data_IF_952183892544
#
_entry.id   IF_952183892544
#
_cell.length_a   1.000
_cell.length_b   1.000
_cell.length_c   1.000
_cell.angle_alpha   90.00
_cell.angle_beta   90.00
_cell.angle_gamma   90.00
#
_symmetry.space_group_name_H-M   'P 1'
#
loop_
_entity.id
_entity.type
_entity.pdbx_description
1 polymer ?
#
# COMPACT_ATOMS: atom_id res chain seq x y z
N UNK A 1 -16.84 -4.96 -7.51
CA UNK A 1 -15.36 -5.23 -6.33
C UNK A 1 -14.42 -3.87 -6.63
N UNK A 2 -14.05 -3.38 -5.77
CA UNK A 2 -13.62 -2.16 -5.56
C UNK A 2 -12.96 -1.47 -7.01
N UNK A 3 -12.18 -2.78 -7.12
CA UNK A 3 -11.34 -2.59 -8.83
C UNK A 3 -11.94 -2.08 -9.85
N UNK A 4 -13.90 -2.76 -10.05
CA UNK A 4 -14.13 -2.47 -11.09
C UNK A 4 -14.59 -0.81 -11.32
N UNK A 5 -13.85 -0.02 -10.08
CA UNK A 5 -14.10 1.63 -9.89
C UNK A 5 -12.97 1.98 -10.76
N UNK A 6 -11.96 0.91 -11.06
CA UNK A 6 -10.39 1.72 -11.65
C UNK A 6 -10.69 1.85 -12.98
N UNK A 7 -9.95 2.80 -13.67
CA UNK A 7 -10.03 3.49 -14.90
C UNK A 7 -9.65 1.56 -16.11
N UNK A 8 -10.51 1.52 -16.92
CA UNK A 8 -10.41 0.16 -17.34
C UNK A 8 -8.93 0.21 -18.26
N UNK A 9 -8.52 1.17 -18.66
CA UNK A 9 -7.08 1.32 -19.86
C UNK A 9 -6.19 2.03 -18.93
N UNK A 10 -4.58 1.92 -19.46
CA UNK A 10 -3.64 2.54 -19.18
C UNK A 10 -2.74 2.28 -17.49
N UNK A 11 -2.09 2.45 -17.63
CA UNK A 11 -1.13 2.68 -15.85
C UNK A 11 -2.26 3.52 -14.51
N UNK A 12 -1.88 2.25 -13.77
CA UNK A 12 -2.38 2.83 -12.36
C UNK A 12 -0.86 3.14 -11.65
N UNK A 13 -1.05 4.16 -10.67
CA UNK A 13 -0.33 4.37 -9.70
C UNK A 13 -0.50 3.66 -8.41
N UNK A 14 0.25 2.96 -7.73
CA UNK A 14 0.08 2.89 -6.29
C UNK A 14 0.75 3.72 -5.63
N UNK A 15 0.10 4.06 -4.17
CA UNK A 15 0.96 4.95 -3.32
C UNK A 15 0.88 4.29 -1.87
N UNK A 16 2.22 3.98 -1.15
CA UNK A 16 2.31 3.15 -0.14
C UNK A 16 2.23 4.77 0.75
N UNK A 17 1.37 3.82 2.25
CA UNK A 17 1.04 4.96 3.38
C UNK A 17 1.95 4.05 4.75
N UNK A 18 2.32 4.59 5.92
CA UNK A 18 2.19 3.59 7.18
C UNK A 18 1.66 5.03 7.87
N UNK A 19 0.13 4.57 8.40
CA UNK A 19 -0.21 5.39 9.64
C UNK A 19 -0.62 4.64 11.02
N UNK A 20 -0.23 5.43 11.75
CA UNK A 20 -0.57 4.72 13.37
C UNK A 20 -1.89 5.55 14.10
N UNK A 21 -2.73 4.78 14.24
CA UNK A 21 -4.08 4.81 15.16
C UNK A 21 -3.93 4.53 16.64
N UNK A 22 -4.36 5.45 17.06
CA UNK A 22 -4.46 5.49 18.94
C UNK A 22 -5.95 5.49 19.22
N UNK A 23 -6.71 4.34 19.54
CA UNK A 23 -7.80 3.75 19.80
C UNK A 23 -7.73 3.71 21.55
N UNK A 24 -7.65 4.74 22.30
CA UNK A 24 -7.43 4.89 23.46
C UNK A 24 -5.94 3.85 24.02
N UNK A 25 -6.44 2.35 25.03
CA UNK A 25 -4.84 1.70 25.02
C UNK A 25 -4.52 0.80 23.86
N UNK A 26 -5.29 0.71 23.19
CA UNK A 26 -5.33 -0.01 21.84
C UNK A 26 -4.44 0.87 20.76
N UNK A 27 -2.96 0.64 20.27
CA UNK A 27 -2.43 1.63 19.43
C UNK A 27 -2.39 0.28 18.15
N UNK A 28 -2.63 0.78 16.97
CA UNK A 28 -2.37 0.26 15.48
C UNK A 28 -1.81 0.77 14.67
N UNK A 29 -1.03 -0.16 14.36
CA UNK A 29 0.28 0.68 12.68
C UNK A 29 -0.49 -0.25 11.67
N UNK A 30 -1.16 0.27 10.63
CA UNK A 30 -1.40 0.42 9.06
C UNK A 30 -0.48 0.28 7.92
N UNK A 31 -0.33 -0.53 7.63
CA UNK A 31 0.21 -0.25 5.99
C UNK A 31 -0.50 -0.48 5.31
N UNK A 32 -0.66 0.47 4.10
CA UNK A 32 -1.86 0.94 3.38
C UNK A 32 -1.36 1.29 1.85
N UNK A 33 -1.84 0.39 0.87
CA UNK A 33 -2.04 1.11 -0.50
C UNK A 33 -2.87 1.49 -0.77
N UNK A 34 -3.00 2.58 -1.64
CA UNK A 34 -3.81 2.90 -2.39
C UNK A 34 -3.77 2.98 -4.11
N UNK A 35 -4.57 2.91 -5.18
CA UNK A 35 -4.10 2.84 -5.98
C UNK A 35 -5.16 4.05 -7.13
N UNK A 36 -4.80 4.18 -8.20
CA UNK A 36 -5.25 5.25 -8.90
C UNK A 36 -4.59 5.88 -10.16
N UNK A 37 -5.19 6.61 -10.86
CA UNK A 37 -4.90 7.53 -12.18
C UNK A 37 -5.25 8.95 -11.97
N UNK A 38 -4.18 10.03 -12.16
CA UNK A 38 -4.19 11.37 -11.78
C UNK A 38 -4.60 11.66 -10.71
N UNK A 39 -5.75 12.50 -10.45
CA UNK A 39 -6.39 13.01 -9.37
C UNK A 39 -7.15 12.19 -8.46
N UNK A 40 -7.72 11.14 -9.10
CA UNK A 40 -8.58 10.04 -7.94
C UNK A 40 -7.43 8.70 -7.84
N UNK A 41 -7.60 8.67 -6.44
CA UNK A 41 -6.79 7.42 -6.04
C UNK A 41 -8.19 6.30 -5.07
N UNK A 42 -8.15 5.69 -5.26
CA UNK A 42 -8.80 4.95 -3.73
C UNK A 42 -8.16 3.72 -2.49
N UNK A 43 -8.16 3.63 -1.67
CA UNK A 43 -7.48 2.69 -0.77
C UNK A 43 -7.85 1.09 -1.79
N UNK A 44 -6.61 0.34 -1.64
CA UNK A 44 -6.89 -1.12 -2.65
C UNK A 44 -6.69 -2.30 -1.43
N UNK A 45 -5.81 -1.87 -0.38
CA UNK A 45 -5.26 -2.89 0.80
C UNK A 45 -4.25 -2.53 1.81
N UNK A 46 -5.02 -2.83 2.78
CA UNK A 46 -4.28 -2.47 4.04
C UNK A 46 -3.39 -4.31 4.84
N UNK A 47 -2.34 -3.75 5.70
CA UNK A 47 -2.34 -4.61 6.32
C UNK A 47 -2.06 -4.36 7.89
N UNK A 48 -2.99 -4.47 9.32
CA UNK A 48 -2.25 -4.23 10.50
C UNK A 48 -0.86 -4.88 10.87
N UNK A 49 -0.26 -4.07 10.89
CA UNK A 49 1.73 -4.52 11.42
C UNK A 49 0.87 -4.86 12.99
N UNK A 50 1.98 -6.09 13.24
CA UNK A 50 2.03 -6.54 14.89
C UNK A 50 3.02 -5.21 15.30
N UNK A 51 2.81 -5.07 16.42
CA UNK A 51 3.41 -3.72 17.29
C UNK A 51 5.12 -4.06 17.63
N UNK A 52 5.26 -5.01 17.14
CA UNK A 52 7.23 -5.91 17.50
C UNK A 52 7.73 -5.34 16.88
N UNK A 53 7.69 -4.44 15.62
CA UNK A 53 8.62 -4.15 14.85
C UNK A 53 8.64 -2.34 14.45
N UNK A 54 9.11 -1.75 14.95
CA UNK A 54 8.70 -0.24 15.50
C UNK A 54 8.88 0.26 13.59
N UNK A 55 8.97 -0.24 12.41
CA UNK A 55 8.60 0.19 10.86
C UNK A 55 7.96 -1.27 10.51
N UNK A 56 7.12 -0.75 9.51
CA UNK A 56 7.25 -1.74 8.39
C UNK A 56 8.67 -2.51 7.65
N UNK A 57 8.90 -3.35 8.35
CA UNK A 57 10.37 -4.01 7.66
C UNK A 57 10.26 -4.01 5.83
N UNK A 58 11.24 -4.49 5.59
CA UNK A 58 10.95 -4.38 3.74
C UNK A 58 10.35 -5.39 3.59
N UNK A 59 9.98 -6.62 4.10
CA UNK A 59 9.22 -8.09 3.63
C UNK A 59 7.97 -7.36 3.70
N UNK A 60 7.41 -6.81 4.72
CA UNK A 60 6.15 -6.37 5.08
C UNK A 60 5.86 -5.39 3.45
N UNK A 61 6.61 -4.77 3.01
CA UNK A 61 6.01 -3.90 1.89
C UNK A 61 5.96 -4.54 0.88
N UNK A 62 6.81 -5.28 0.98
CA UNK A 62 7.75 -6.36 -0.57
C UNK A 62 5.94 -7.55 -0.56
N UNK A 63 5.73 -7.57 0.14
CA UNK A 63 4.51 -8.81 0.48
C UNK A 63 3.29 -8.25 0.03
N UNK A 64 3.04 -6.89 0.67
CA UNK A 64 1.63 -6.03 -0.01
C UNK A 64 1.32 -5.43 -1.49
N UNK A 65 2.94 -5.08 -1.51
CA UNK A 65 3.27 -5.04 -2.98
C UNK A 65 3.15 -6.12 -4.01
N UNK A 66 3.36 -7.54 -3.60
CA UNK A 66 3.27 -8.57 -4.28
C UNK A 66 1.46 -8.97 -4.05
N UNK A 67 0.83 -8.58 -3.10
CA UNK A 67 -0.93 -8.72 -3.54
C UNK A 67 -1.18 -7.65 -4.34
N UNK A 68 -0.63 -6.00 -4.39
CA UNK A 68 -0.88 -5.55 -5.91
C UNK A 68 -0.70 -6.43 -7.12
N UNK A 69 0.34 -6.78 -7.02
CA UNK A 69 1.46 -7.12 -8.46
C UNK A 69 0.16 -8.71 -8.81
N UNK A 70 -0.36 -9.47 -8.13
CA UNK A 70 -1.49 -10.69 -8.45
C UNK A 70 -2.93 -9.86 -8.62
N UNK A 71 -2.73 -9.08 -7.33
CA UNK A 71 -4.40 -8.39 -8.11
C UNK A 71 -4.76 -7.50 -9.53
N UNK A 72 -3.82 -6.91 -9.81
CA UNK A 72 -3.93 -5.79 -10.73
C UNK A 72 -2.96 -6.27 -12.18
N UNK A 73 -2.01 -7.18 -11.99
CA UNK A 73 -1.21 -7.42 -12.88
C UNK A 73 -0.21 -6.61 -12.99
N UNK A 74 1.28 -6.65 -12.90
CA UNK A 74 2.15 -6.22 -13.71
C UNK A 74 2.56 -5.18 -14.69
N UNK A 75 1.68 -5.72 -15.36
CA UNK A 75 1.50 -4.58 -16.74
C UNK A 75 1.00 -3.28 -16.46
N UNK A 76 -0.49 -3.45 -15.43
CA UNK A 76 -0.99 -2.13 -14.79
C UNK A 76 -0.41 -1.12 -13.90
N UNK A 77 0.63 -1.60 -13.60
CA UNK A 77 1.26 -1.06 -12.42
C UNK A 77 2.29 0.13 -13.17
N UNK A 78 2.35 1.22 -13.35
CA UNK A 78 2.81 2.28 -13.89
C UNK A 78 4.22 2.80 -12.90
N UNK A 79 3.54 3.04 -11.48
CA UNK A 79 4.40 3.83 -10.51
C UNK A 79 3.97 3.30 -9.12
N UNK A 80 4.94 2.93 -8.58
CA UNK A 80 4.81 3.09 -6.96
C UNK A 80 5.43 4.19 -6.35
N UNK A 81 4.87 4.76 -5.39
CA UNK A 81 5.31 5.77 -4.56
C UNK A 81 5.32 5.57 -2.93
N UNK A 82 6.04 6.04 -2.18
CA UNK A 82 5.67 5.74 -0.59
C UNK A 82 7.20 6.91 -0.26
N UNK A 83 6.89 7.70 1.09
CA UNK A 83 7.57 8.65 1.17
C UNK A 83 8.74 8.28 1.91
N UNK A 84 9.97 8.84 2.31
CA UNK A 84 11.80 8.57 2.12
C UNK A 84 11.47 8.07 3.77
N UNK A 85 10.57 7.47 4.83
CA UNK A 85 10.89 6.80 5.59
C UNK A 85 10.80 5.20 5.45
N UNK A 86 10.52 4.83 3.91
CA UNK A 86 10.16 3.69 3.52
C UNK A 86 11.54 3.12 2.94
N UNK A 87 12.97 3.53 3.91
CA UNK A 87 13.96 2.99 3.75
C UNK A 87 14.51 1.30 3.60
N UNK A 88 14.90 0.34 2.54
CA UNK A 88 15.08 -0.58 2.68
C UNK A 88 16.24 -1.19 3.36
N UNK A 89 16.85 -2.17 4.14
CA UNK A 89 17.38 -2.61 4.72
C UNK A 89 17.54 -4.03 4.18
N UNK A 90 18.84 -4.62 3.54
CA UNK A 90 18.68 -5.98 3.31
C UNK A 90 18.89 -6.62 4.27
#
# INVERSE_FOLDING_TARGET
MLISLLPAQGKLRLCLDRTEWEFGRCQVTILLVTVGRGAFQVPLYWELLDNRSSNSNASDRIALLQVCVQLLGRARIGLVLGDREFVGHK
#
